data_IF_662622032171
#
_entry.id   IF_662622032171
#
_cell.length_a   1.000
_cell.length_b   1.000
_cell.length_c   1.000
_cell.angle_alpha   90.00
_cell.angle_beta   90.00
_cell.angle_gamma   90.00
#
_symmetry.space_group_name_H-M   'P 1'
#
loop_
_entity.id
_entity.type
_entity.pdbx_description
1 polymer ?
#
# COMPACT_ATOMS: atom_id res chain seq x y z
N UNK A 1 -26.29 50.27 -34.29
CA UNK A 1 -25.40 49.53 -35.51
C UNK A 1 -24.61 48.82 -35.05
N UNK A 2 -23.61 48.87 -34.03
CA UNK A 2 -22.45 48.49 -33.67
C UNK A 2 -22.75 47.33 -32.64
N UNK A 3 -23.62 47.41 -31.65
CA UNK A 3 -24.37 46.76 -30.51
C UNK A 3 -24.67 44.92 -30.99
N UNK A 4 -25.61 45.28 -32.04
CA UNK A 4 -26.08 44.02 -32.67
C UNK A 4 -25.34 43.32 -33.65
N UNK A 5 -24.30 43.92 -34.33
CA UNK A 5 -23.17 43.06 -34.81
C UNK A 5 -21.95 42.42 -33.40
N UNK A 6 -21.94 43.08 -32.52
CA UNK A 6 -21.23 42.19 -31.43
C UNK A 6 -22.50 41.17 -30.73
N UNK A 7 -23.62 41.82 -30.23
CA UNK A 7 -24.41 40.45 -30.57
C UNK A 7 -24.48 39.29 -31.64
N UNK A 8 -24.61 39.63 -32.52
CA UNK A 8 -24.51 38.37 -33.76
C UNK A 8 -23.31 37.77 -33.58
N UNK A 9 -22.19 38.51 -33.74
CA UNK A 9 -20.59 37.69 -33.28
C UNK A 9 -20.49 37.26 -32.02
N UNK A 10 -21.10 37.19 -31.39
CA UNK A 10 -21.24 36.12 -29.77
C UNK A 10 -22.26 35.15 -29.73
N UNK A 11 -23.15 35.43 -30.69
CA UNK A 11 -24.21 34.29 -30.90
C UNK A 11 -23.25 33.44 -32.11
N UNK A 12 -22.78 34.05 -33.16
CA UNK A 12 -21.75 33.01 -33.92
C UNK A 12 -20.51 32.32 -33.24
N UNK A 13 -19.64 33.23 -32.18
CA UNK A 13 -19.02 32.56 -31.57
C UNK A 13 -19.43 31.17 -30.38
N UNK A 14 -21.09 31.27 -30.10
CA UNK A 14 -21.18 30.48 -29.02
C UNK A 14 -22.17 29.46 -29.81
N UNK A 15 -22.09 29.33 -31.54
CA UNK A 15 -22.18 28.23 -32.21
C UNK A 15 -21.62 27.14 -32.79
N UNK A 16 -20.45 27.03 -32.30
CA UNK A 16 -19.20 26.33 -32.22
C UNK A 16 -18.25 25.46 -30.70
N UNK A 17 -19.00 25.41 -29.84
CA UNK A 17 -18.71 24.18 -29.36
C UNK A 17 -19.61 22.87 -29.47
N UNK A 18 -18.31 22.27 -30.32
CA UNK A 18 -18.46 21.07 -30.51
C UNK A 18 -18.53 20.07 -29.43
N UNK A 19 -19.34 18.76 -29.57
CA UNK A 19 -19.56 17.77 -28.89
C UNK A 19 -18.71 17.72 -27.82
N UNK A 20 -18.73 17.80 -26.32
CA UNK A 20 -17.51 17.22 -25.31
C UNK A 20 -17.09 15.67 -25.42
N UNK A 21 -18.14 15.06 -26.37
CA UNK A 21 -17.60 13.64 -26.22
C UNK A 21 -16.99 13.12 -27.32
N UNK A 22 -15.96 11.91 -27.06
CA UNK A 22 -15.10 11.51 -28.07
C UNK A 22 -15.88 10.49 -29.75
N UNK A 23 -16.96 10.64 -29.25
CA UNK A 23 -17.59 9.93 -30.47
C UNK A 23 -17.75 8.08 -30.16
N UNK A 24 -19.46 7.43 -30.02
CA UNK A 24 -19.67 6.40 -29.73
C UNK A 24 -21.21 6.15 -30.67
N UNK A 25 -21.21 5.19 -30.93
CA UNK A 25 -22.19 4.42 -31.75
C UNK A 25 -23.84 4.96 -31.12
N UNK A 26 -25.31 5.03 -31.31
CA UNK A 26 -25.78 5.56 -30.18
C UNK A 26 -27.20 5.48 -31.12
N UNK A 27 -27.85 4.57 -31.40
CA UNK A 27 -29.17 4.23 -32.43
C UNK A 27 -28.93 4.80 -33.51
N UNK A 28 -27.82 3.92 -33.75
CA UNK A 28 -27.33 4.29 -35.61
C UNK A 28 -27.04 5.22 -35.54
N UNK A 29 -26.63 6.40 -34.71
CA UNK A 29 -26.10 7.62 -35.04
C UNK A 29 -24.39 8.06 -34.33
N UNK A 30 -23.47 8.41 -34.80
CA UNK A 30 -22.66 8.71 -34.21
C UNK A 30 -22.56 9.84 -33.39
N UNK A 31 -21.89 9.79 -31.96
CA UNK A 31 -21.91 11.29 -31.60
C UNK A 31 -20.39 11.71 -31.76
N UNK A 32 -20.38 13.05 -30.61
CA UNK A 32 -18.81 13.60 -30.65
C UNK A 32 -18.10 13.84 -31.44
N UNK A 33 -16.92 13.96 -31.73
CA UNK A 33 -16.06 14.14 -32.57
C UNK A 33 -16.04 13.15 -33.64
N UNK A 34 -16.31 12.02 -33.62
CA UNK A 34 -16.23 11.14 -35.07
C UNK A 34 -17.89 11.38 -35.90
N UNK A 35 -18.89 11.82 -35.22
CA UNK A 35 -19.91 12.53 -35.77
C UNK A 35 -19.18 13.60 -36.58
N UNK A 36 -18.61 14.65 -35.92
CA UNK A 36 -18.34 15.88 -36.86
C UNK A 36 -17.60 15.44 -38.54
N UNK A 37 -16.71 14.15 -38.73
CA UNK A 37 -16.06 13.52 -39.59
C UNK A 37 -16.88 13.01 -40.39
N UNK A 38 -17.84 12.40 -39.94
CA UNK A 38 -19.19 11.57 -40.96
C UNK A 38 -20.04 12.62 -41.40
N UNK A 39 -20.41 13.81 -40.50
CA UNK A 39 -21.27 14.72 -41.18
C UNK A 39 -20.14 16.01 -41.86
N UNK A 40 -18.81 15.64 -42.65
CA UNK A 40 -18.37 16.58 -43.06
C UNK A 40 -18.12 17.95 -42.35
N UNK A 41 -18.30 17.88 -41.05
CA UNK A 41 -18.49 19.11 -40.25
C UNK A 41 -16.74 19.30 -39.57
N UNK A 42 -15.68 18.55 -39.95
CA UNK A 42 -14.43 18.60 -39.87
C UNK A 42 -13.74 17.58 -40.99
N UNK A 43 -12.59 17.91 -41.29
CA UNK A 43 -11.86 17.04 -42.75
C UNK A 43 -10.61 15.93 -41.89
N UNK A 44 -10.33 16.74 -40.71
CA UNK A 44 -9.32 16.12 -39.59
C UNK A 44 -9.52 16.17 -38.12
N UNK A 45 -9.29 15.09 -37.54
CA UNK A 45 -9.73 15.73 -36.16
C UNK A 45 -8.24 15.21 -35.99
N UNK A 46 -7.46 15.86 -35.11
CA UNK A 46 -6.21 15.73 -33.86
C UNK A 46 -6.26 15.14 -32.42
N UNK A 47 -6.59 14.61 -32.25
CA UNK A 47 -6.68 13.64 -30.67
C UNK A 47 -6.40 12.85 -30.34
N UNK A 48 -6.54 12.85 -28.47
CA UNK A 48 -6.04 11.26 -28.52
C UNK A 48 -7.25 10.29 -28.18
N UNK A 49 -7.37 9.61 -29.54
CA UNK A 49 -8.82 9.20 -29.84
C UNK A 49 -8.55 7.29 -29.89
N UNK A 50 -8.85 6.53 -29.36
CA UNK A 50 -8.99 5.05 -29.08
C UNK A 50 -9.33 4.72 -30.59
N UNK A 51 -8.33 3.67 -31.53
CA UNK A 51 -8.67 2.98 -32.60
C UNK A 51 -9.00 1.86 -32.38
N UNK A 52 -10.42 1.84 -32.53
CA UNK A 52 -11.61 0.42 -32.04
C UNK A 52 -11.87 0.07 -33.55
N UNK A 53 -12.11 -1.15 -33.47
CA UNK A 53 -12.98 -1.41 -34.51
C UNK A 53 -14.27 -1.27 -35.30
N UNK A 54 -15.01 -0.65 -34.39
CA UNK A 54 -16.47 -0.25 -34.37
C UNK A 54 -16.19 1.48 -35.21
N UNK A 55 -15.36 2.11 -34.84
CA UNK A 55 -15.06 3.63 -35.08
C UNK A 55 -14.43 3.05 -36.73
N UNK A 56 -13.51 2.62 -37.26
CA UNK A 56 -12.79 2.60 -38.26
C UNK A 56 -13.54 1.88 -39.40
N UNK A 57 -14.80 1.31 -39.17
CA UNK A 57 -16.22 1.51 -39.93
C UNK A 57 -16.34 2.73 -40.82
N UNK A 58 -16.50 3.69 -40.00
CA UNK A 58 -17.23 5.13 -40.13
C UNK A 58 -16.06 5.66 -40.32
N UNK A 59 -14.69 5.70 -39.97
CA UNK A 59 -13.27 6.78 -40.32
C UNK A 59 -11.96 5.86 -40.04
N UNK A 60 -11.59 6.67 -41.18
CA UNK A 60 -9.92 6.55 -41.67
C UNK A 60 -9.49 6.75 -40.42
N UNK A 61 -8.38 6.00 -39.96
CA UNK A 61 -7.60 6.50 -38.79
C UNK A 61 -5.95 6.17 -39.05
N UNK A 62 -4.76 7.24 -39.24
CA UNK A 62 -3.51 7.04 -39.31
C UNK A 62 -3.11 5.81 -38.37
N UNK A 63 -2.00 5.47 -38.80
CA UNK A 63 -1.02 4.35 -37.74
C UNK A 63 -1.14 4.78 -36.69
N UNK A 64 -1.20 4.03 -35.59
CA UNK A 64 -0.99 4.59 -34.03
C UNK A 64 0.08 5.38 -33.61
N UNK A 65 0.31 6.01 -33.13
CA UNK A 65 1.26 6.83 -32.18
C UNK A 65 1.34 6.20 -31.17
N UNK A 66 1.23 5.63 -30.43
CA UNK A 66 1.32 5.11 -28.83
C UNK A 66 0.22 4.15 -28.90
N UNK A 67 0.77 2.88 -28.16
CA UNK A 67 0.28 1.99 -27.21
C UNK A 67 -0.27 2.23 -25.82
N UNK A 68 -1.20 2.10 -25.90
CA UNK A 68 -1.56 2.85 -24.46
C UNK A 68 -2.42 1.48 -23.91
N UNK A 69 -2.48 1.09 -22.55
CA UNK A 69 -3.22 -0.39 -21.74
C UNK A 69 -4.62 0.83 -20.88
N UNK A 70 -5.61 -0.39 -20.41
CA UNK A 70 -6.34 0.30 -19.70
C UNK A 70 -5.61 -0.08 -18.00
N UNK A 71 -5.82 0.94 -17.00
CA UNK A 71 -5.28 1.50 -15.63
C UNK A 71 -6.77 1.40 -15.15
N UNK A 72 -6.74 1.17 -13.81
CA UNK A 72 -7.61 1.02 -12.95
C UNK A 72 -7.00 2.61 -11.93
N UNK A 73 -7.61 3.74 -11.73
CA UNK A 73 -7.18 4.22 -10.23
C UNK A 73 -8.25 4.18 -9.65
N UNK A 74 -7.48 3.84 -8.22
CA UNK A 74 -8.43 3.86 -6.81
C UNK A 74 -7.21 4.90 -5.98
N UNK A 75 -8.02 5.59 -4.83
CA UNK A 75 -7.65 6.43 -4.32
C UNK A 75 -6.91 5.79 -3.34
N UNK A 76 -5.62 6.22 -3.14
CA UNK A 76 -4.77 5.71 -2.12
C UNK A 76 -5.38 5.81 -0.67
N UNK A 77 -5.66 4.87 -0.36
CA UNK A 77 -5.62 4.89 1.50
C UNK A 77 -4.82 5.51 1.99
N UNK A 78 -4.86 6.57 2.77
CA UNK A 78 -4.45 6.84 4.31
C UNK A 78 -3.97 5.83 4.99
N UNK A 79 -3.00 5.54 4.82
CA UNK A 79 -2.72 4.43 6.21
C UNK A 79 -3.57 5.05 7.67
N UNK A 80 -4.36 4.52 8.45
CA UNK A 80 -4.90 4.50 9.21
C UNK A 80 -4.16 4.39 10.00
N UNK A 81 -3.89 5.46 11.08
CA UNK A 81 -3.02 5.57 11.98
C UNK A 81 -3.41 4.79 13.50
N UNK A 82 -3.37 3.93 13.38
CA UNK A 82 -3.79 2.88 14.39
C UNK A 82 -1.98 3.06 15.03
N UNK A 83 -1.51 4.27 15.34
CA UNK A 83 -0.25 4.60 16.69
C UNK A 83 0.18 3.61 17.18
N UNK A 84 -1.10 2.95 18.40
CA UNK A 84 -0.48 2.16 19.29
C UNK A 84 -0.24 0.76 18.80
N UNK A 85 -0.49 0.20 17.57
CA UNK A 85 -0.70 -1.36 17.82
C UNK A 85 0.57 -1.54 16.84
N UNK A 86 1.12 -0.04 16.10
CA UNK A 86 2.54 -0.48 15.47
C UNK A 86 3.71 -1.07 16.38
N UNK A 87 3.89 -0.71 17.57
CA UNK A 87 5.01 -0.88 18.41
C UNK A 87 4.93 -2.42 18.38
N UNK A 88 3.66 -2.87 18.84
CA UNK A 88 3.49 -4.17 18.97
C UNK A 88 3.51 -4.96 17.93
N UNK A 89 3.71 -4.55 16.60
CA UNK A 89 3.19 -4.75 15.37
C UNK A 89 4.58 -5.35 15.03
N UNK A 90 5.72 -4.98 15.45
CA UNK A 90 7.17 -5.45 14.65
C UNK A 90 7.68 -6.76 15.35
N UNK A 91 7.14 -7.15 16.43
CA UNK A 91 7.37 -8.41 16.72
C UNK A 91 6.41 -9.48 16.78
N UNK A 92 6.91 -10.53 16.01
CA UNK A 92 5.53 -11.51 16.35
C UNK A 92 5.39 -12.20 17.28
N UNK A 93 4.23 -12.59 17.31
CA UNK A 93 3.54 -13.50 18.06
C UNK A 93 4.55 -14.26 18.96
N UNK A 94 5.24 -15.10 18.32
CA UNK A 94 6.58 -15.88 18.61
C UNK A 94 7.56 -15.42 19.18
N UNK A 95 7.89 -14.63 18.67
CA UNK A 95 9.01 -13.35 19.02
C UNK A 95 8.82 -12.75 20.89
N UNK A 96 7.44 -12.48 20.74
CA UNK A 96 6.99 -11.93 22.41
C UNK A 96 7.22 -13.20 23.20
N UNK A 97 6.56 -14.00 22.70
CA UNK A 97 6.65 -15.61 23.26
C UNK A 97 8.18 -16.25 24.01
N UNK A 98 8.68 -15.94 22.93
CA UNK A 98 10.26 -16.02 23.38
C UNK A 98 10.91 -15.22 24.13
N UNK A 99 10.83 -13.94 23.98
CA UNK A 99 11.52 -13.15 25.16
C UNK A 99 10.22 -13.25 26.50
N UNK A 100 9.09 -13.32 26.36
CA UNK A 100 8.59 -13.86 27.91
C UNK A 100 9.25 -15.19 28.09
N UNK A 101 9.38 -16.01 27.62
CA UNK A 101 10.02 -17.29 27.80
C UNK A 101 11.46 -16.95 28.62
N UNK A 102 12.51 -15.98 27.62
CA UNK A 102 13.38 -15.92 28.20
C UNK A 102 13.66 -14.88 29.39
N UNK A 103 12.81 -13.65 29.67
CA UNK A 103 12.79 -13.48 30.93
C UNK A 103 12.04 -14.26 32.21
N UNK A 104 11.20 -15.44 31.72
CA UNK A 104 10.79 -16.20 33.13
C UNK A 104 11.88 -17.43 33.10
N UNK A 105 12.75 -17.85 32.43
CA UNK A 105 13.28 -19.11 32.48
C UNK A 105 14.75 -18.37 33.21
N UNK A 106 15.44 -17.37 32.79
CA UNK A 106 17.00 -16.90 32.58
C UNK A 106 17.23 -16.78 34.48
N UNK A 107 16.21 -15.81 34.69
CA UNK A 107 16.65 -15.85 36.57
C UNK A 107 16.62 -16.81 37.13
N UNK A 108 15.43 -17.44 37.24
CA UNK A 108 15.66 -19.14 38.11
C UNK A 108 17.02 -19.68 37.54
N UNK A 109 17.44 -19.82 36.14
CA UNK A 109 18.86 -20.69 36.01
C UNK A 109 20.08 -19.67 36.58
N UNK A 110 19.97 -18.12 36.85
CA UNK A 110 21.15 -17.63 37.34
C UNK A 110 21.32 -17.59 38.60
N UNK A 111 19.86 -17.90 39.48
CA UNK A 111 19.63 -17.99 40.99
C UNK A 111 20.19 -19.45 41.40
N UNK A 112 20.01 -20.54 40.07
CA UNK A 112 20.53 -21.82 40.36
C UNK A 112 21.76 -22.12 40.47
N UNK A 113 22.28 -21.21 39.55
CA UNK A 113 24.09 -21.54 39.48
C UNK A 113 24.73 -20.34 40.25
N UNK A 114 24.28 -19.35 40.84
CA UNK A 114 24.66 -18.79 42.18
C UNK A 114 24.17 -19.67 43.31
N UNK A 115 23.32 -21.01 43.36
CA UNK A 115 23.29 -21.41 45.02
C UNK A 115 24.27 -22.57 44.72
N UNK A 116 24.58 -23.39 43.50
CA UNK A 116 25.07 -24.28 43.55
C UNK A 116 26.89 -24.20 43.56
N UNK A 117 27.25 -23.23 43.00
CA UNK A 117 28.73 -22.86 42.33
C UNK A 117 29.32 -22.47 43.92
N UNK A 118 30.26 -23.65 44.62
CA UNK A 118 31.20 -23.31 45.66
C UNK A 118 31.74 -21.92 45.64
N UNK A 119 32.20 -21.51 44.64
CA UNK A 119 33.33 -20.23 44.46
C UNK A 119 32.52 -18.99 44.39
N UNK A 120 31.35 -19.36 44.70
CA UNK A 120 30.42 -17.81 44.81
C UNK A 120 30.13 -17.31 46.04
N UNK A 121 30.70 -15.87 46.18
CA UNK A 121 30.06 -15.28 47.64
C UNK A 121 29.16 -14.98 47.78
N UNK A 122 28.55 -14.42 47.06
CA UNK A 122 27.01 -13.70 47.17
C UNK A 122 26.31 -15.04 46.66
N UNK A 123 25.00 -15.18 47.18
CA UNK A 123 23.73 -16.00 46.61
C UNK A 123 22.81 -15.23 46.35
N UNK A 124 22.25 -15.38 44.31
CA UNK A 124 21.36 -14.07 44.41
C UNK A 124 20.41 -14.75 44.26
N UNK A 125 19.18 -13.88 45.37
CA UNK A 125 17.62 -14.37 45.21
C UNK A 125 16.81 -14.64 43.98
N UNK A 126 15.81 -15.23 43.89
CA UNK A 126 15.31 -15.57 42.83
C UNK A 126 14.78 -13.84 42.58
N UNK A 127 14.43 -13.05 43.36
CA UNK A 127 13.51 -11.63 42.85
C UNK A 127 15.10 -10.96 42.54
N UNK A 128 16.13 -11.04 43.06
CA UNK A 128 17.14 -10.32 42.48
C UNK A 128 17.77 -10.38 41.25
N UNK A 129 17.55 -11.92 41.07
CA UNK A 129 17.67 -12.04 39.48
C UNK A 129 16.62 -11.37 38.43
N UNK A 130 15.33 -12.11 38.74
CA UNK A 130 14.55 -11.01 38.20
C UNK A 130 14.43 -9.53 37.60
N UNK A 131 15.39 -9.24 38.89
CA UNK A 131 15.02 -6.93 38.97
C UNK A 131 16.73 -6.50 38.19
N UNK A 132 17.66 -8.33 37.90
CA UNK A 132 18.72 -7.92 36.89
C UNK A 132 18.20 -7.98 35.71
N UNK A 133 17.56 -8.80 35.30
CA UNK A 133 17.09 -9.73 33.96
C UNK A 133 16.15 -8.74 33.01
N UNK A 134 15.25 -8.51 34.13
CA UNK A 134 14.32 -6.93 33.38
C UNK A 134 15.26 -5.27 33.31
N UNK A 135 16.28 -5.34 34.09
CA UNK A 135 17.08 -4.36 34.18
C UNK A 135 18.04 -3.85 33.17
N UNK A 136 18.41 -5.27 33.08
CA UNK A 136 19.60 -5.12 31.76
C UNK A 136 18.48 -5.38 29.86
N UNK A 137 17.23 -5.59 30.21
CA UNK A 137 16.60 -5.65 29.46
C UNK A 137 15.86 -3.81 29.00
N UNK A 138 15.55 -3.42 30.30
CA UNK A 138 15.60 -2.00 29.90
C UNK A 138 16.68 -0.88 29.86
N UNK A 139 18.14 -1.63 29.34
CA UNK A 139 19.66 -0.81 29.32
C UNK A 139 20.28 -0.40 30.88
N UNK A 140 19.06 -0.69 32.11
CA UNK A 140 19.62 -0.65 33.29
C UNK A 140 20.69 -1.50 33.80
N UNK A 141 22.06 -0.83 34.20
CA UNK A 141 22.85 -1.76 34.79
C UNK A 141 22.47 -2.07 36.23
N UNK A 142 22.56 -3.61 36.61
CA UNK A 142 22.68 -3.91 38.25
C UNK A 142 23.73 -3.78 38.56
N UNK A 143 23.97 -3.83 40.10
CA UNK A 143 24.97 -3.86 40.53
C UNK A 143 25.31 -4.97 41.33
N UNK A 144 25.55 -6.00 39.87
CA UNK A 144 25.94 -7.67 41.12
C UNK A 144 26.83 -8.37 40.17
N UNK A 145 27.79 -8.35 41.46
CA UNK A 145 29.18 -8.85 41.15
C UNK A 145 29.51 -10.37 41.21
N UNK A 146 29.41 -11.13 40.28
CA UNK A 146 29.57 -12.63 40.42
C UNK A 146 31.19 -13.11 40.48
N UNK A 147 31.55 -13.78 41.21
CA UNK A 147 32.86 -14.35 41.40
C UNK A 147 33.21 -15.62 40.74
N UNK A 148 32.36 -16.97 40.37
CA UNK A 148 32.07 -17.49 40.13
C UNK A 148 32.47 -17.55 38.18
N UNK A 149 33.05 -18.06 37.70
CA UNK A 149 33.14 -18.07 35.97
C UNK A 149 32.49 -18.64 35.42
N UNK A 150 31.55 -19.39 36.08
CA UNK A 150 30.13 -20.21 35.84
C UNK A 150 29.32 -19.48 35.84
N UNK A 151 28.91 -18.49 36.52
CA UNK A 151 27.85 -17.40 37.02
C UNK A 151 28.19 -16.27 35.73
N UNK A 152 29.52 -15.89 35.55
CA UNK A 152 30.14 -14.64 34.54
C UNK A 152 29.56 -15.28 33.25
N UNK A 153 29.86 -16.22 33.09
CA UNK A 153 29.10 -16.67 31.48
C UNK A 153 27.76 -16.80 31.32
N UNK A 154 26.74 -17.21 32.15
CA UNK A 154 25.55 -17.07 32.37
C UNK A 154 24.52 -15.39 32.53
N UNK A 155 25.67 -14.63 33.51
CA UNK A 155 25.50 -13.61 33.21
C UNK A 155 26.05 -12.79 31.62
N UNK A 156 26.50 -13.36 31.14
CA UNK A 156 26.88 -12.80 29.91
C UNK A 156 25.84 -13.07 28.38
N UNK A 157 25.48 -14.47 28.70
CA UNK A 157 24.38 -15.02 28.09
C UNK A 157 23.32 -13.92 28.06
N UNK A 158 22.58 -13.88 29.69
CA UNK A 158 21.69 -13.24 29.93
C UNK A 158 22.22 -11.76 28.75
N UNK A 159 22.73 -11.12 29.08
CA UNK A 159 23.39 -9.72 29.14
C UNK A 159 22.97 -9.69 27.43
N UNK A 160 24.17 -10.43 26.64
CA UNK A 160 23.89 -10.40 25.05
C UNK A 160 22.76 -11.09 24.89
N UNK A 161 22.09 -11.46 25.29
CA UNK A 161 20.24 -11.89 24.87
C UNK A 161 19.11 -11.38 25.21
N UNK A 162 19.55 -10.33 25.84
CA UNK A 162 18.77 -8.68 26.46
C UNK A 162 19.61 -8.01 24.98
N UNK A 163 20.48 -7.47 24.71
CA UNK A 163 20.66 -6.94 23.90
C UNK A 163 20.62 -6.53 22.29
N UNK A 164 20.55 -8.57 22.00
CA UNK A 164 19.79 -8.95 21.06
C UNK A 164 18.68 -8.52 20.50
N UNK A 165 18.07 -8.96 21.24
CA UNK A 165 16.42 -9.09 21.64
C UNK A 165 16.36 -7.38 21.18
N UNK A 166 16.85 -6.21 22.17
CA UNK A 166 16.62 -5.31 22.32
C UNK A 166 17.41 -4.13 20.77
N UNK A 167 18.67 -4.55 19.83
CA UNK A 167 18.73 -4.46 18.70
C UNK A 167 17.82 -4.91 17.75
N UNK A 168 17.19 -6.56 17.52
CA UNK A 168 16.25 -6.69 16.45
C UNK A 168 15.02 -5.92 17.14
N UNK A 169 14.60 -5.67 18.19
CA UNK A 169 13.16 -4.57 18.46
C UNK A 169 13.53 -3.20 17.72
N UNK A 170 14.48 -2.88 18.27
CA UNK A 170 14.59 -1.48 17.55
C UNK A 170 14.65 -1.21 15.99
N UNK A 171 15.74 -1.85 15.47
CA UNK A 171 16.35 -2.26 14.03
C UNK A 171 14.64 -2.58 13.00
N UNK A 172 13.30 -3.60 14.08
CA UNK A 172 12.85 -3.82 13.00
C UNK A 172 11.30 -2.34 13.29
N UNK A 173 11.10 -1.96 14.14
CA UNK A 173 10.88 -0.49 14.60
C UNK A 173 11.28 0.61 13.56
N UNK A 174 12.76 1.14 13.56
CA UNK A 174 13.28 1.42 12.45
C UNK A 174 13.58 1.81 10.69
N UNK A 175 12.82 -0.10 10.88
CA UNK A 175 12.77 -0.33 9.20
C UNK A 175 11.22 -0.15 9.20
N UNK A 176 10.08 0.09 10.23
CA UNK A 176 8.74 0.08 9.96
C UNK A 176 8.18 1.46 9.63
N UNK A 177 9.20 1.87 10.70
CA UNK A 177 8.83 3.65 10.76
C UNK A 177 9.61 4.28 9.35
N UNK A 178 10.77 3.83 8.66
CA UNK A 178 11.07 4.07 7.76
C UNK A 178 10.16 3.59 6.26
N UNK A 179 9.28 2.60 5.89
CA UNK A 179 8.81 1.98 5.29
C UNK A 179 7.33 2.93 5.43
N UNK A 180 6.85 4.07 4.43
CA UNK A 180 5.71 3.82 4.60
C UNK A 180 4.66 3.01 3.69
N UNK A 181 4.53 1.66 4.10
CA UNK A 181 3.92 0.48 3.31
C UNK A 181 2.52 1.41 2.60
N UNK A 182 2.80 1.58 1.42
CA UNK A 182 1.31 2.02 0.38
C UNK A 182 0.49 0.23 0.52
N UNK A 183 -0.19 -0.26 1.36
CA UNK A 183 -0.98 -1.25 0.88
C UNK A 183 -1.88 -1.44 -0.09
N UNK A 184 -1.48 -2.15 -1.24
CA UNK A 184 -2.28 -1.45 -2.32
C UNK A 184 -3.75 -2.50 -2.32
N UNK A 185 -4.70 -1.93 -1.82
CA UNK A 185 -6.31 -2.49 -2.03
C UNK A 185 -6.32 -3.58 -2.57
N UNK A 186 -6.76 -3.20 -3.71
CA UNK A 186 -6.91 -4.04 -5.22
C UNK A 186 -5.77 -4.23 -5.79
N UNK A 187 -5.35 -5.54 -6.55
CA UNK A 187 -4.01 -5.75 -7.41
C UNK A 187 -4.79 -5.99 -8.56
N UNK A 188 -6.17 -6.78 -8.81
CA UNK A 188 -6.63 -6.86 -10.12
C UNK A 188 -8.09 -6.48 -10.25
N UNK A 189 -8.57 -6.25 -11.15
CA UNK A 189 -10.00 -5.79 -11.56
C UNK A 189 -10.88 -6.96 -10.91
N UNK A 190 -10.85 -8.15 -11.04
CA UNK A 190 -11.53 -9.40 -10.06
C UNK A 190 -11.83 -9.23 -8.58
N UNK A 191 -10.63 -8.34 -7.92
CA UNK A 191 -10.61 -7.65 -6.39
C UNK A 191 -11.74 -7.07 -6.03
N UNK A 192 -11.38 -6.16 -7.28
CA UNK A 192 -12.70 -5.02 -7.16
C UNK A 192 -13.91 -5.82 -7.24
N UNK A 193 -14.11 -6.55 -8.18
CA UNK A 193 -15.88 -7.48 -8.25
C UNK A 193 -15.94 -8.15 -7.27
N UNK A 194 -15.14 -9.28 -6.66
CA UNK A 194 -15.15 -10.14 -5.70
C UNK A 194 -15.10 -9.35 -4.66
N UNK A 195 -14.66 -8.17 -3.99
CA UNK A 195 -14.60 -7.70 -2.92
C UNK A 195 -16.23 -7.12 -2.52
N UNK A 196 -16.88 -6.55 -3.78
CA UNK A 196 -18.29 -6.04 -3.56
C UNK A 196 -17.93 -4.64 -2.77
N UNK A 197 -16.87 -4.00 -2.12
CA UNK A 197 -17.01 -3.04 -1.64
C UNK A 197 -16.48 -1.64 -2.43
N UNK A 198 -16.07 -1.79 -3.48
CA UNK A 198 -15.87 -0.99 -4.35
C UNK A 198 -16.22 -0.34 -5.41
N UNK A 199 -17.38 0.58 -5.73
CA UNK A 199 -18.15 1.07 -7.04
C UNK A 199 -17.15 1.17 -8.29
N UNK A 200 -17.58 0.50 -9.48
CA UNK A 200 -16.51 0.35 -10.64
C UNK A 200 -17.54 1.42 -11.67
N UNK A 201 -16.64 2.28 -11.90
CA UNK A 201 -17.58 4.08 -12.89
C UNK A 201 -16.56 3.79 -13.93
N UNK A 202 -17.12 4.04 -15.18
CA UNK A 202 -16.22 4.52 -16.60
C UNK A 202 -16.78 6.06 -16.48
N UNK A 203 -15.77 6.88 -16.72
CA UNK A 203 -16.33 8.02 -17.98
C UNK A 203 -17.14 7.30 -19.36
N UNK A 204 -18.18 8.21 -19.11
CA UNK A 204 -19.52 7.84 -20.34
C UNK A 204 -18.97 8.29 -21.40
N UNK A 205 -19.51 7.69 -22.43
CA UNK A 205 -19.12 7.89 -24.14
C UNK A 205 -17.65 7.43 -24.74
N UNK A 206 -17.06 6.62 -23.59
CA UNK A 206 -15.65 6.54 -24.27
C UNK A 206 -15.38 4.50 -24.79
N UNK A 207 -14.47 4.70 -25.17
CA UNK A 207 -14.37 3.37 -25.84
C UNK A 207 -14.52 1.95 -24.89
N UNK A 208 -13.91 2.07 -24.07
CA UNK A 208 -13.90 1.04 -22.69
C UNK A 208 -15.43 1.11 -22.32
N UNK A 209 -16.47 1.64 -21.99
CA UNK A 209 -17.83 1.51 -21.82
C UNK A 209 -18.13 0.56 -22.96
N UNK A 210 -18.26 1.18 -24.07
CA UNK A 210 -18.78 0.11 -25.22
C UNK A 210 -17.55 -1.27 -25.33
N UNK A 211 -16.36 -1.16 -24.99
CA UNK A 211 -15.65 -2.74 -24.90
C UNK A 211 -16.49 -3.16 -23.54
N UNK A 212 -16.59 -3.06 -22.90
CA UNK A 212 -17.16 -3.54 -21.16
C UNK A 212 -18.80 -3.95 -21.68
N UNK A 213 -19.56 -2.78 -22.53
CA UNK A 213 -20.64 -3.64 -23.05
C UNK A 213 -20.74 -4.97 -24.61
N UNK A 214 -20.14 -4.90 -25.13
CA UNK A 214 -19.61 -5.41 -26.14
C UNK A 214 -18.93 -6.62 -25.70
N UNK A 215 -18.32 -7.12 -24.62
CA UNK A 215 -17.23 -8.09 -24.10
C UNK A 215 -18.21 -9.67 -23.98
N UNK A 216 -18.15 -10.41 -24.71
CA UNK A 216 -18.66 -11.54 -24.55
C UNK A 216 -17.46 -12.59 -23.57
N UNK A 217 -16.28 -12.32 -23.61
CA UNK A 217 -15.46 -13.21 -23.22
C UNK A 217 -15.53 -13.14 -21.14
N UNK A 218 -15.72 -14.12 -20.55
CA UNK A 218 -15.70 -13.91 -19.13
C UNK A 218 -14.82 -13.33 -18.64
N UNK A 219 -14.97 -12.80 -17.32
CA UNK A 219 -13.76 -12.36 -16.56
C UNK A 219 -12.88 -13.10 -16.75
N UNK A 220 -11.56 -13.12 -17.20
CA UNK A 220 -10.41 -14.04 -17.11
C UNK A 220 -10.70 -15.15 -15.96
N UNK A 221 -10.62 -16.23 -16.44
CA UNK A 221 -9.35 -17.16 -15.00
C UNK A 221 -8.02 -16.82 -15.05
#
# INVERSE_FOLDING_TARGET
>A
KKKKKKKKKKKKKKKKKGDPHWGTLRDGHWTGIVKEIVTGAADVVVAPLDLTAERETAVDFTMGLRNTGFRLVIKRRELMDSTWTTFTQEFTKEAWGGTLAFILLAPPFLTFVSYYSPSEKEKIPLKDAYFVTVGALAYQGASVDMTSVSGRIVFLVIFLGTLLTYCHYTSALVASLTVASTAQPVDNLMDVVKSGFYDLGFMAEISIENEFRMATSPPFE
#
